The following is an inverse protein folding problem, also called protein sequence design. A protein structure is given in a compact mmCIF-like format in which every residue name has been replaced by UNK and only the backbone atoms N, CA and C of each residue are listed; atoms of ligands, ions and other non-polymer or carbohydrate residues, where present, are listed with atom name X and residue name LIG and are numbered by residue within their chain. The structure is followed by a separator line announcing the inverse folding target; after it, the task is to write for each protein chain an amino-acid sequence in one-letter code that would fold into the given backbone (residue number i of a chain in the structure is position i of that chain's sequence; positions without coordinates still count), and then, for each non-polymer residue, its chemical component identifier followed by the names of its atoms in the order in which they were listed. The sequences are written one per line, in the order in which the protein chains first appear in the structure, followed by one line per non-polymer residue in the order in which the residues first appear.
data_IF_861124867653
#
_entry.id   IF_861124867653
#
_cell.length_a   1.000
_cell.length_b   1.000
_cell.length_c   1.000
_cell.angle_alpha   90.00
_cell.angle_beta   90.00
_cell.angle_gamma   90.00
#
_symmetry.space_group_name_H-M   'P 1'
#
loop_
_entity.id
_entity.type
_entity.pdbx_description
1 polymer ?
#
# COMPACT_ATOMS: atom_id res chain seq x y z
N UNK A 1 -15.72 26.70 -15.71
CA UNK A 1 -15.08 26.18 -14.91
C UNK A 1 -14.36 24.73 -15.33
N UNK A 2 -13.43 24.07 -14.86
CA UNK A 2 -12.93 22.88 -15.46
C UNK A 2 -13.26 21.67 -14.54
N UNK A 3 -13.86 20.77 -14.51
CA UNK A 3 -13.82 19.48 -13.38
C UNK A 3 -13.19 18.60 -13.94
N UNK A 4 -12.03 18.47 -12.86
CA UNK A 4 -11.39 17.07 -12.84
C UNK A 4 -11.20 15.91 -12.29
N UNK A 5 -12.64 15.84 -11.11
CA UNK A 5 -13.48 14.80 -10.71
C UNK A 5 -12.75 13.34 -10.80
N UNK A 6 -13.33 13.02 -12.25
CA UNK A 6 -12.98 11.73 -13.00
C UNK A 6 -11.87 11.06 -12.93
N UNK A 7 -10.66 12.34 -13.22
CA UNK A 7 -9.77 11.56 -13.09
C UNK A 7 -8.63 11.39 -12.07
N UNK A 8 -9.15 11.83 -11.36
CA UNK A 8 -8.68 11.67 -9.55
C UNK A 8 -9.06 10.86 -8.86
N UNK A 9 -8.25 9.90 -8.14
CA UNK A 9 -8.30 8.34 -7.22
C UNK A 9 -9.22 9.18 -5.90
N UNK A 10 -10.38 9.35 -5.71
CA UNK A 10 -11.06 9.66 -4.21
C UNK A 10 -11.77 8.89 -3.77
N UNK A 11 -12.23 7.83 -4.13
CA UNK A 11 -12.74 6.37 -3.80
C UNK A 11 -11.82 5.56 -2.49
N UNK A 12 -12.19 5.12 -1.51
CA UNK A 12 -11.23 4.86 -0.33
C UNK A 12 -10.98 3.24 -1.16
N UNK A 13 -9.98 2.49 -0.73
CA UNK A 13 -9.55 1.49 -1.44
C UNK A 13 -10.37 0.37 -0.45
N UNK A 14 -10.99 -0.31 -0.54
CA UNK A 14 -11.61 -1.66 -0.06
C UNK A 14 -11.23 -2.95 -0.42
N UNK A 15 -10.53 -3.73 0.65
CA UNK A 15 -9.55 -4.85 0.27
C UNK A 15 -10.24 -5.94 1.20
N UNK A 16 -10.31 -7.25 0.17
CA UNK A 16 -10.94 -8.45 1.53
C UNK A 16 -9.97 -9.20 1.18
N UNK A 17 -9.55 -10.02 2.70
CA UNK A 17 -8.94 -10.76 3.08
C UNK A 17 -9.52 -12.21 3.85
N UNK A 18 -9.68 -13.27 3.27
CA UNK A 18 -10.85 -14.08 3.97
C UNK A 18 -11.82 -13.34 3.99
N UNK A 19 -12.85 -13.67 5.28
CA UNK A 19 -13.77 -12.75 5.32
C UNK A 19 -13.79 -11.39 6.36
N UNK A 20 -13.08 -10.58 6.60
CA UNK A 20 -12.63 -9.42 6.73
C UNK A 20 -12.24 -8.40 5.21
N UNK A 21 -12.90 -7.29 5.67
CA UNK A 21 -12.91 -6.19 4.84
C UNK A 21 -12.42 -5.01 5.18
N UNK A 22 -11.33 -4.65 4.63
CA UNK A 22 -10.15 -4.04 5.21
C UNK A 22 -9.86 -2.25 4.25
N UNK A 23 -10.30 -0.88 4.67
CA UNK A 23 -10.41 -0.23 3.68
C UNK A 23 -9.26 0.59 4.53
N UNK A 24 -8.81 1.55 3.05
CA UNK A 24 -7.73 2.46 3.28
C UNK A 24 -8.31 3.85 2.18
N UNK A 25 -8.06 4.52 3.29
CA UNK A 25 -8.89 5.71 2.99
C UNK A 25 -7.78 6.44 1.73
N UNK A 26 -8.34 7.51 1.16
CA UNK A 26 -7.52 8.13 -0.10
C UNK A 26 -6.67 8.90 1.20
N UNK A 27 -4.84 9.12 0.29
CA UNK A 27 -3.67 9.69 1.33
C UNK A 27 -4.31 11.19 1.01
N UNK A 28 -3.80 11.85 2.44
CA UNK A 28 -4.04 12.94 2.28
C UNK A 28 -2.42 14.03 1.83
N UNK A 29 -2.72 15.27 1.44
CA UNK A 29 -1.28 15.81 1.41
C UNK A 29 -0.58 15.35 2.12
N UNK A 30 -0.36 15.11 3.21
CA UNK A 30 1.06 14.94 3.49
C UNK A 30 1.78 12.97 3.56
N UNK A 31 0.48 12.11 3.87
CA UNK A 31 0.51 10.77 3.43
C UNK A 31 1.25 10.72 1.75
N UNK A 32 0.53 11.43 0.83
CA UNK A 32 1.05 11.36 -0.67
C UNK A 32 2.19 11.58 -1.05
N UNK A 33 2.82 12.98 0.12
CA UNK A 33 3.77 13.39 -0.31
C UNK A 33 4.89 12.00 0.12
N UNK A 34 4.58 11.44 1.06
CA UNK A 34 5.77 10.58 1.37
C UNK A 34 5.60 9.26 0.65
N UNK A 35 4.36 8.51 0.50
CA UNK A 35 4.28 7.92 -1.17
C UNK A 35 5.10 7.92 -2.17
N UNK A 36 5.65 8.99 -2.45
CA UNK A 36 5.97 9.60 -3.72
C UNK A 36 7.35 10.00 -3.46
N UNK A 37 7.86 9.90 -2.31
CA UNK A 37 9.43 9.74 -1.94
C UNK A 37 9.55 8.21 -1.94
N UNK A 38 8.81 7.79 -1.57
CA UNK A 38 9.00 6.47 -1.07
C UNK A 38 8.85 5.59 -3.12
N UNK A 39 8.01 6.08 -3.70
CA UNK A 39 8.70 5.44 -5.32
C UNK A 39 9.99 5.74 -5.73
N UNK A 40 9.85 7.32 -5.60
CA UNK A 40 11.52 7.77 -5.83
C UNK A 40 12.32 6.85 -5.18
N UNK A 41 12.52 6.59 -4.28
CA UNK A 41 13.50 5.67 -3.43
C UNK A 41 13.58 4.58 -4.56
N UNK A 42 12.30 3.70 -4.34
CA UNK A 42 12.55 2.48 -4.99
C UNK A 42 12.90 2.35 -6.55
N UNK A 43 12.76 3.52 -7.42
CA UNK A 43 12.97 3.62 -8.46
C UNK A 43 14.74 3.76 -8.63
N UNK A 44 14.83 4.97 -7.90
CA UNK A 44 16.67 5.27 -7.89
C UNK A 44 17.42 3.52 -7.34
N UNK A 45 16.41 2.62 -6.58
CA UNK A 45 17.28 1.32 -6.23
C UNK A 45 17.20 0.59 -7.39
N UNK A 46 16.19 0.29 -7.80
CA UNK A 46 15.85 0.41 -9.24
C UNK A 46 17.41 0.45 -10.54
N UNK A 47 17.61 1.60 -10.41
CA UNK A 47 18.11 1.82 -11.53
C UNK A 47 19.77 1.80 -11.04
N UNK A 48 19.72 1.40 -9.70
CA UNK A 48 21.20 1.49 -9.53
C UNK A 48 22.19 2.49 -8.59
N UNK A 49 21.48 3.41 -8.48
CA UNK A 49 21.78 4.61 -8.16
C UNK A 49 22.11 5.01 -6.96
N UNK A 50 21.52 4.56 -6.07
CA UNK A 50 21.28 4.85 -4.29
C UNK A 50 22.92 3.95 -3.71
N UNK A 51 23.35 4.75 -3.24
CA UNK A 51 24.66 4.18 -2.62
C UNK A 51 24.28 4.53 -0.88
N UNK A 52 23.56 3.27 -0.47
CA UNK A 52 23.84 3.13 0.69
C UNK A 52 21.92 3.21 1.46
N UNK A 53 21.96 3.83 2.39
CA UNK A 53 20.45 3.75 3.05
C UNK A 53 20.01 5.46 2.75
N UNK A 54 18.86 5.09 2.01
CA UNK A 54 18.21 6.73 2.00
C UNK A 54 16.92 7.03 2.98
N UNK A 55 17.34 7.76 3.46
CA UNK A 55 15.98 8.18 4.45
C UNK A 55 15.15 8.73 4.07
N UNK A 56 14.12 8.36 4.33
CA UNK A 56 12.67 8.96 3.88
C UNK A 56 12.33 9.79 5.16
N UNK A 57 12.60 11.41 5.57
CA UNK A 57 12.39 11.75 6.54
C UNK A 57 10.29 12.03 6.93
N UNK A 58 10.35 11.34 7.87
CA UNK A 58 8.94 11.43 8.17
C UNK A 58 8.26 9.86 7.86
N UNK A 59 9.18 9.02 7.60
CA UNK A 59 8.42 7.59 7.20
C UNK A 59 8.41 7.26 8.72
N UNK A 60 7.01 6.25 8.42
CA UNK A 60 6.78 5.50 9.48
C UNK A 60 8.24 4.33 10.32
N UNK A 61 8.38 4.15 11.51
CA UNK A 61 9.51 3.82 11.89
C UNK A 61 9.31 2.28 12.19
N UNK A 62 8.01 2.12 12.18
CA UNK A 62 6.96 0.65 13.00
C UNK A 62 5.98 0.11 11.99
N UNK A 63 5.78 -1.33 11.59
CA UNK A 63 4.72 -1.62 11.07
C UNK A 63 3.26 -1.00 11.31
N UNK A 64 3.32 -0.78 12.87
CA UNK A 64 1.89 -0.23 13.49
C UNK A 64 1.54 1.05 12.74
N UNK A 65 3.13 1.89 12.74
CA UNK A 65 2.82 3.55 12.49
C UNK A 65 2.46 3.10 10.57
N UNK A 66 2.69 2.57 9.80
CA UNK A 66 2.61 2.77 8.56
C UNK A 66 1.42 2.03 8.29
N UNK A 67 0.97 1.08 9.13
CA UNK A 67 -0.43 0.24 9.04
C UNK A 67 -1.50 1.88 9.36
N UNK A 68 -1.29 2.30 10.41
CA UNK A 68 -1.56 3.34 10.39
C UNK A 68 -1.66 4.54 9.97
N UNK A 69 -1.14 5.15 9.32
CA UNK A 69 -0.76 5.62 8.01
C UNK A 69 -1.61 5.14 6.77
N UNK A 70 -1.51 4.52 6.15
CA UNK A 70 -2.27 3.88 5.17
C UNK A 70 -3.65 3.46 5.29
N UNK A 71 -3.98 2.89 6.59
CA UNK A 71 -5.19 2.26 6.60
C UNK A 71 -6.11 3.31 7.49
N UNK A 72 -5.22 4.39 8.25
CA UNK A 72 -5.65 5.03 8.92
C UNK A 72 -6.32 4.71 10.09
N UNK A 73 -5.59 5.57 11.14
CA UNK A 73 -5.91 5.26 12.79
C UNK A 73 -7.24 4.49 13.50
N UNK A 74 -7.99 5.30 12.54
CA UNK A 74 -9.70 4.24 13.34
C UNK A 74 -9.69 3.10 12.54
N UNK A 75 -9.47 2.93 11.40
CA UNK A 75 -9.75 1.61 10.68
C UNK A 75 -8.71 0.52 11.38
N UNK A 76 -7.43 0.83 11.89
CA UNK A 76 -6.21 -0.25 12.53
C UNK A 76 -6.89 0.02 13.83
N UNK A 77 -7.84 1.09 14.36
CA UNK A 77 -8.37 0.58 16.00
C UNK A 77 -9.45 -0.20 15.71
N UNK A 78 -9.97 -0.33 14.40
CA UNK A 78 -11.25 -1.45 14.71
C UNK A 78 -10.74 -2.61 14.53
N UNK A 79 -9.88 -2.58 13.28
CA UNK A 79 -9.01 -4.10 13.11
C UNK A 79 -8.43 -4.59 14.39
N UNK A 80 -7.78 -3.91 14.94
CA UNK A 80 -7.33 -4.61 16.33
C UNK A 80 -8.04 -4.94 17.54
N UNK A 81 -9.21 -3.95 17.62
CA UNK A 81 -10.33 -4.38 18.84
C UNK A 81 -11.43 -5.76 18.65
N UNK A 82 -10.61 -6.22 16.82
CA UNK A 82 -11.80 -7.28 16.29
C UNK A 82 -11.03 -8.38 16.28
N UNK A 83 -10.12 -8.13 16.39
CA UNK A 83 -9.02 -9.65 16.58
C UNK A 83 -8.75 -9.95 15.43
N UNK A 84 -8.41 -8.95 14.55
CA UNK A 84 -8.31 -8.94 13.27
C UNK A 84 -6.39 -10.04 13.52
N UNK A 85 -6.69 -10.99 12.74
CA UNK A 85 -4.75 -11.53 12.17
C UNK A 85 -3.89 -10.85 11.62
N UNK A 86 -2.58 -10.28 12.62
CA UNK A 86 -1.78 -9.40 12.28
C UNK A 86 -1.18 -9.79 10.87
N UNK A 87 -1.32 -11.14 10.34
CA UNK A 87 -0.65 -10.91 8.97
C UNK A 87 -1.99 -10.64 7.73
N UNK A 88 -2.61 -9.97 8.22
CA UNK A 88 -3.82 -9.82 7.70
C UNK A 88 -3.93 -7.82 7.01
N UNK A 89 -3.56 -7.80 8.52
CA UNK A 89 -3.38 -6.23 8.28
C UNK A 89 -2.01 -5.58 7.93
N UNK A 90 -0.73 -6.70 8.02
CA UNK A 90 0.50 -6.48 7.18
C UNK A 90 0.00 -6.42 5.88
N UNK A 91 -0.70 -7.36 5.68
CA UNK A 91 -1.07 -7.93 4.31
C UNK A 91 -1.71 -6.33 3.14
N UNK A 92 -2.73 -6.27 3.57
CA UNK A 92 -3.34 -5.16 3.45
C UNK A 92 -2.43 -3.45 3.30
N UNK A 93 -1.68 -3.44 4.57
CA UNK A 93 -1.28 -1.84 4.29
C UNK A 93 -0.05 -2.27 3.26
N UNK A 94 0.63 -3.21 2.77
CA UNK A 94 1.28 -3.38 1.56
C UNK A 94 0.47 -3.18 0.21
N UNK A 95 -1.00 -3.72 0.07
CA UNK A 95 -1.55 -3.93 -0.78
C UNK A 95 -1.55 -2.15 -0.99
N UNK A 96 -2.40 -1.26 0.47
CA UNK A 96 -2.76 -0.22 -0.48
C UNK A 96 -1.36 0.81 -0.43
N UNK A 97 -0.33 0.51 0.12
CA UNK A 97 0.88 0.66 -0.11
C UNK A 97 1.34 1.16 -1.54
N UNK A 98 1.64 -0.27 -2.36
CA UNK A 98 0.99 -0.32 -3.98
C UNK A 98 0.12 0.54 -4.85
N UNK A 99 -0.61 0.17 -3.91
CA UNK A 99 -2.34 0.93 -4.63
C UNK A 99 -2.10 2.28 -4.85
N UNK A 100 -1.72 2.89 -3.88
CA UNK A 100 -1.63 4.41 -4.10
C UNK A 100 -0.29 4.65 -4.51
N UNK A 101 0.85 4.49 -4.36
CA UNK A 101 1.95 4.44 -5.01
C UNK A 101 1.57 4.56 -6.69
N UNK A 102 1.01 3.59 -7.11
CA UNK A 102 0.85 3.68 -8.65
C UNK A 102 -0.74 4.09 -9.11
N UNK A 103 -1.02 5.36 -8.56
CA UNK A 103 -2.22 5.72 -9.02
C UNK A 103 -3.42 5.18 -8.49
N UNK A 104 -3.29 4.77 -7.91
CA UNK A 104 -4.93 3.86 -7.77
C UNK A 104 -5.03 2.44 -8.69
N UNK A 105 -4.30 1.56 -8.85
CA UNK A 105 -4.02 0.81 -9.68
C UNK A 105 -4.02 -0.46 -9.45
N UNK A 106 -5.42 -1.12 -9.13
CA UNK A 106 -5.40 -2.25 -9.00
C UNK A 106 -4.40 -3.46 -9.33
N UNK A 107 -4.62 -3.19 -10.35
CA UNK A 107 -3.47 -4.27 -11.48
C UNK A 107 -2.08 -4.39 -11.00
N UNK A 108 -1.39 -2.80 -10.70
CA UNK A 108 0.12 -3.02 -9.94
C UNK A 108 -0.37 -3.76 -8.73
N UNK A 109 -1.23 -3.90 -7.88
CA UNK A 109 -0.99 -4.40 -6.57
C UNK A 109 -1.34 -6.04 -6.62
N UNK A 110 -1.99 -6.49 -7.65
CA UNK A 110 -1.94 -7.57 -7.81
C UNK A 110 -0.98 -8.74 -8.41
N UNK A 111 0.21 -8.08 -9.74
CA UNK A 111 1.17 -7.95 -10.13
C UNK A 111 2.30 -7.93 -9.25
N UNK A 112 2.51 -6.86 -7.99
CA UNK A 112 3.59 -7.28 -6.94
C UNK A 112 3.21 -7.94 -5.98
N UNK A 113 1.86 -8.25 -6.07
CA UNK A 113 1.56 -9.65 -5.11
C UNK A 113 1.58 -10.83 -5.46
N UNK A 114 1.59 -11.18 -6.58
CA UNK A 114 2.11 -12.53 -7.70
C UNK A 114 3.29 -12.98 -7.15
N UNK A 115 4.01 -11.42 -7.72
CA UNK A 115 5.92 -11.69 -7.81
C UNK A 115 5.95 -11.93 -6.42
N UNK A 116 5.78 -11.21 -5.56
CA UNK A 116 6.52 -11.17 -3.84
C UNK A 116 6.07 -12.39 -3.30
N UNK A 117 4.88 -12.77 -4.33
CA UNK A 117 4.40 -14.47 -2.78
C UNK A 117 5.09 -15.46 -3.86
N UNK A 118 5.71 -15.60 -5.30
CA UNK A 118 6.08 -16.28 -5.90
C UNK A 118 5.13 -16.85 -7.10
N UNK A 119 3.71 -16.65 -6.90
CA UNK A 119 2.73 -16.82 -7.69
C UNK A 119 2.87 -16.83 -8.85
N UNK A 120 3.88 -15.75 -9.42
CA UNK A 120 3.81 -15.44 -10.72
C UNK A 120 4.47 -16.72 -11.80
N UNK A 121 3.84 -17.37 -12.94
CA UNK A 121 4.56 -18.07 -13.40
C UNK A 121 4.86 -19.60 -12.69
N UNK A 122 4.15 -19.86 -11.72
CA UNK A 122 4.24 -20.69 -11.12
C UNK A 122 3.16 -21.33 -10.95
N UNK A 123 1.26 -20.50 -10.59
CA UNK A 123 0.56 -20.68 -10.72
C UNK A 123 0.29 -22.28 -11.09
N UNK A 124 0.74 -22.69 -12.49
CA UNK A 124 0.19 -23.68 -12.89
C UNK A 124 1.26 -25.12 -12.29
N UNK A 125 2.13 -24.82 -11.85
CA UNK A 125 2.54 -25.54 -11.17
C UNK A 125 2.21 -26.17 -10.33
N UNK A 126 1.44 -25.89 -10.13
CA UNK A 126 0.86 -26.45 -9.09
C UNK A 126 1.75 -27.26 -9.41
N UNK A 127 1.60 -27.50 -9.12
CA UNK A 127 1.11 -28.53 -9.45
C UNK A 127 1.21 -28.79 -9.50
#
# INVERSE_FOLDING_TARGET
MLDLTKYAPYEPLTLKIGDWEITSPVPNTRTGLLIQKFLERVGAEAAGTTQGEIEIDGWPETNEELSKMLLGEAEYERLAASDCPAPFIFLATQAALIYWSNGGNEAAVELFMAHAFGLEGTAPKAL
#
